data_IF_173595817367
#
_entry.id   IF_173595817367
#
_cell.length_a   1.000
_cell.length_b   1.000
_cell.length_c   1.000
_cell.angle_alpha   90.00
_cell.angle_beta   90.00
_cell.angle_gamma   90.00
#
_symmetry.space_group_name_H-M   'P 1'
#
loop_
_entity.id
_entity.type
_entity.pdbx_description
1 polymer ?
#
# COMPACT_ATOMS: atom_id res chain seq x y z
N UNK A 1 42.13 -2.24 -8.73
CA UNK A 1 41.45 -3.32 -9.45
C UNK A 1 40.66 -4.41 -8.71
N UNK A 2 41.17 -5.05 -7.63
CA UNK A 2 41.17 -5.96 -7.12
C UNK A 2 39.68 -5.69 -6.25
N UNK A 3 39.64 -4.87 -5.46
CA UNK A 3 38.09 -4.43 -4.95
C UNK A 3 36.59 -4.25 -6.33
N UNK A 4 36.69 -3.67 -7.23
CA UNK A 4 35.78 -3.63 -7.91
C UNK A 4 35.48 -5.49 -8.05
N UNK A 5 36.45 -6.01 -8.48
CA UNK A 5 35.77 -7.54 -8.58
C UNK A 5 35.10 -8.35 -7.61
N UNK A 6 35.27 -7.68 -6.60
CA UNK A 6 34.85 -8.41 -5.24
C UNK A 6 33.58 -8.40 -4.88
N UNK A 7 33.05 -6.50 -5.52
CA UNK A 7 31.71 -6.03 -5.61
C UNK A 7 30.73 -6.53 -6.28
N UNK A 8 30.85 -6.75 -7.75
CA UNK A 8 30.43 -7.50 -8.61
C UNK A 8 30.19 -9.02 -8.01
N UNK A 9 30.92 -9.58 -7.34
CA UNK A 9 31.03 -11.12 -7.51
C UNK A 9 29.49 -11.26 -5.94
N UNK A 10 29.61 -9.99 -5.15
CA UNK A 10 28.74 -9.86 -3.92
C UNK A 10 27.25 -9.60 -4.31
N UNK A 11 27.03 -8.39 -5.78
CA UNK A 11 25.92 -8.07 -6.22
C UNK A 11 25.74 -9.24 -7.19
N UNK A 12 26.11 -10.14 -7.47
CA UNK A 12 25.94 -11.06 -8.36
C UNK A 12 25.06 -12.63 -7.32
N UNK A 13 25.89 -12.69 -6.21
CA UNK A 13 25.27 -13.59 -5.33
C UNK A 13 24.18 -13.27 -4.77
N UNK A 14 23.92 -11.87 -4.23
CA UNK A 14 23.10 -11.37 -3.87
C UNK A 14 21.67 -11.46 -4.57
N UNK A 15 21.81 -10.94 -6.13
CA UNK A 15 20.40 -11.15 -6.78
C UNK A 15 20.38 -12.44 -6.94
N UNK A 16 21.18 -13.40 -6.97
CA UNK A 16 20.54 -14.74 -7.85
C UNK A 16 20.11 -15.48 -5.93
N UNK A 17 20.42 -14.90 -4.64
CA UNK A 17 19.63 -15.12 -3.43
C UNK A 17 18.75 -14.73 -3.56
N UNK A 18 18.03 -13.24 -3.69
CA UNK A 18 16.81 -12.30 -3.71
C UNK A 18 15.81 -13.17 -4.92
N UNK A 19 16.93 -14.05 -6.02
CA UNK A 19 15.82 -14.40 -7.25
C UNK A 19 15.30 -16.01 -6.35
N UNK A 20 16.24 -16.68 -5.94
CA UNK A 20 15.25 -17.94 -4.75
C UNK A 20 14.74 -17.74 -3.79
N UNK A 21 14.80 -16.81 -3.61
CA UNK A 21 14.37 -16.59 -1.51
C UNK A 21 13.22 -16.82 -2.15
N UNK A 22 12.61 -18.04 -0.60
CA UNK A 22 10.96 -18.51 -0.49
C UNK A 22 10.11 -17.32 -0.06
N UNK A 23 10.83 -16.44 0.81
CA UNK A 23 9.95 -15.16 1.33
C UNK A 23 9.56 -14.25 0.56
N UNK A 24 10.29 -13.54 -0.18
CA UNK A 24 9.87 -12.88 -1.21
C UNK A 24 8.73 -13.80 -2.66
N UNK A 25 9.36 -14.55 -2.75
CA UNK A 25 7.87 -15.87 -3.95
C UNK A 25 6.91 -15.71 -3.24
N UNK A 26 7.11 -16.15 -1.97
CA UNK A 26 5.66 -16.35 -1.84
C UNK A 26 4.92 -15.18 -0.82
N UNK A 27 5.73 -13.84 -1.18
CA UNK A 27 4.92 -12.70 -0.90
C UNK A 27 4.46 -12.19 -2.00
N UNK A 28 5.55 -12.58 -3.07
CA UNK A 28 4.61 -11.92 -4.80
C UNK A 28 3.48 -13.09 -5.45
N UNK A 29 3.83 -13.92 -4.55
CA UNK A 29 2.87 -15.71 -5.47
C UNK A 29 1.15 -14.92 -5.36
N UNK A 30 0.58 -14.13 -4.92
CA UNK A 30 -1.15 -13.53 -5.28
C UNK A 30 -0.92 -12.86 -6.68
N UNK A 31 0.17 -12.04 -6.88
CA UNK A 31 -0.10 -11.19 -7.80
C UNK A 31 0.43 -11.21 -9.23
N UNK A 32 1.16 -12.35 -9.21
CA UNK A 32 1.42 -12.91 -10.95
C UNK A 32 0.87 -14.55 -11.06
N UNK A 33 0.24 -14.34 -12.13
CA UNK A 33 -0.19 -15.84 -12.78
C UNK A 33 0.45 -17.05 -12.86
N UNK A 34 2.10 -16.91 -12.95
CA UNK A 34 2.64 -18.17 -12.84
C UNK A 34 4.24 -17.15 -11.90
N UNK A 35 4.60 -18.55 -11.52
CA UNK A 35 6.21 -18.40 -11.55
C UNK A 35 7.00 -17.95 -12.32
N UNK A 36 6.73 -18.04 -13.45
CA UNK A 36 8.53 -17.81 -14.35
C UNK A 36 7.77 -16.26 -14.50
N UNK A 37 6.43 -15.56 -14.73
CA UNK A 37 6.44 -14.07 -14.37
C UNK A 37 7.01 -13.49 -13.30
N UNK A 38 6.86 -13.60 -12.49
CA UNK A 38 7.07 -13.49 -11.45
C UNK A 38 8.06 -13.91 -11.28
N UNK A 39 9.62 -14.96 -11.26
CA UNK A 39 10.50 -14.72 -11.35
C UNK A 39 11.17 -13.58 -12.50
N UNK A 40 10.43 -13.13 -13.42
CA UNK A 40 11.05 -12.26 -14.31
C UNK A 40 10.94 -11.06 -14.11
N UNK A 41 9.70 -11.06 -13.08
CA UNK A 41 9.18 -9.42 -12.83
C UNK A 41 10.37 -8.95 -11.74
N UNK A 42 11.15 -10.35 -10.67
CA UNK A 42 12.34 -10.46 -9.81
C UNK A 42 13.04 -9.66 -10.47
N UNK A 43 13.71 -10.47 -11.36
CA UNK A 43 14.93 -10.21 -12.14
C UNK A 43 14.73 -9.05 -12.58
N UNK A 44 14.00 -8.49 -13.22
CA UNK A 44 13.56 -7.00 -13.87
C UNK A 44 13.90 -6.01 -12.66
N UNK A 45 13.40 -6.21 -10.94
CA UNK A 45 13.39 -4.93 -9.75
C UNK A 45 15.40 -5.39 -9.64
N UNK A 46 15.77 -6.04 -9.74
CA UNK A 46 16.85 -6.51 -9.54
C UNK A 46 18.15 -5.76 -10.32
N UNK A 47 17.63 -5.01 -11.78
CA UNK A 47 18.41 -4.91 -12.72
C UNK A 47 19.31 -3.44 -12.20
N UNK A 48 18.00 -2.03 -11.54
CA UNK A 48 18.14 -1.32 -11.36
C UNK A 48 18.38 -1.17 -9.39
N UNK A 49 19.22 -0.22 -8.70
CA UNK A 49 19.45 -0.38 -7.50
C UNK A 49 17.92 0.12 -6.39
N UNK A 50 17.50 1.18 -7.63
CA UNK A 50 16.15 1.47 -7.18
C UNK A 50 14.84 0.92 -7.41
N UNK A 51 14.88 -0.02 -8.37
CA UNK A 51 13.23 -1.13 -8.82
C UNK A 51 13.82 -2.31 -7.31
N UNK A 52 15.32 -2.74 -7.43
CA UNK A 52 15.43 -3.06 -6.26
C UNK A 52 15.19 -3.09 -4.83
N UNK A 53 15.21 -1.77 -4.27
CA UNK A 53 14.91 -1.09 -3.35
C UNK A 53 13.70 -0.60 -2.84
N UNK A 54 12.65 -0.71 -4.05
CA UNK A 54 11.22 -0.67 -3.96
C UNK A 54 10.89 -1.94 -3.37
N UNK A 55 11.20 -2.89 -4.02
CA UNK A 55 10.74 -4.16 -3.83
C UNK A 55 11.37 -4.67 -2.91
N UNK A 56 12.21 -4.74 -2.14
CA UNK A 56 12.40 -4.94 -0.68
C UNK A 56 11.88 -4.38 0.34
N UNK A 57 11.35 -2.82 -0.26
CA UNK A 57 10.71 -1.82 1.01
C UNK A 57 9.30 -2.42 1.07
N UNK A 58 8.60 -2.84 -0.29
CA UNK A 58 7.48 -3.17 -0.50
C UNK A 58 7.16 -4.46 0.11
N UNK A 59 7.80 -5.12 0.17
CA UNK A 59 7.93 -6.47 1.01
C UNK A 59 7.74 -6.65 2.40
N UNK A 60 8.65 -5.23 2.78
CA UNK A 60 9.31 -5.70 4.09
C UNK A 60 8.19 -4.55 5.35
N UNK A 61 7.77 -3.59 4.60
CA UNK A 61 6.55 -2.61 5.27
C UNK A 61 5.61 -3.62 5.07
N UNK A 62 5.30 -3.97 4.46
CA UNK A 62 3.48 -5.08 4.28
C UNK A 62 4.13 -6.11 5.19
N UNK A 63 5.02 -6.97 5.56
CA UNK A 63 5.41 -7.83 6.10
C UNK A 63 5.30 -7.62 7.90
N UNK A 64 5.87 -6.34 7.97
CA UNK A 64 5.74 -5.73 9.30
C UNK A 64 4.04 -5.11 9.35
N UNK A 65 2.82 -4.58 8.78
CA UNK A 65 2.03 -4.29 8.90
C UNK A 65 1.16 -5.84 9.23
N UNK A 66 1.42 -6.54 8.23
CA UNK A 66 0.80 -8.42 8.77
C UNK A 66 1.29 -8.75 10.12
N UNK A 67 2.38 -8.74 10.63
CA UNK A 67 2.78 -8.59 12.00
C UNK A 67 2.12 -8.22 12.85
N UNK A 68 1.60 -6.90 12.92
CA UNK A 68 1.08 -5.91 13.72
C UNK A 68 0.06 -6.73 14.62
N UNK A 69 -1.30 -7.63 13.29
CA UNK A 69 -2.30 -8.54 14.34
C UNK A 69 -1.64 -9.40 15.37
N UNK A 70 -0.31 -9.53 14.88
CA UNK A 70 0.27 -10.69 16.24
C UNK A 70 0.69 -10.17 17.48
N UNK A 71 1.32 -8.85 17.58
CA UNK A 71 1.58 -7.72 18.70
C UNK A 71 0.11 -7.10 18.99
N UNK A 72 -0.49 -6.53 18.66
CA UNK A 72 -1.77 -6.05 18.64
C UNK A 72 -2.41 -6.26 17.68
N UNK A 73 -3.58 -6.93 18.41
CA UNK A 73 -4.84 -8.07 17.90
C UNK A 73 -5.30 -6.44 17.74
N UNK A 74 -6.73 -6.49 17.04
CA UNK A 74 -7.49 -5.16 16.77
C UNK A 74 -7.32 -4.29 16.82
N UNK A 75 -6.16 -3.54 16.06
CA UNK A 75 -5.45 -2.57 15.78
C UNK A 75 -5.78 -2.41 14.45
N UNK A 76 -6.58 -2.01 13.21
CA UNK A 76 -6.03 -1.88 11.85
C UNK A 76 -5.36 -0.90 11.41
N UNK A 77 -5.67 0.51 11.77
CA UNK A 77 -5.04 1.54 12.03
C UNK A 77 -3.33 1.66 12.01
N UNK A 78 -2.69 0.54 12.78
CA UNK A 78 -1.47 0.56 13.04
C UNK A 78 -0.53 0.13 11.99
N UNK A 79 -1.53 -0.90 11.15
CA UNK A 79 -0.87 -1.75 9.81
C UNK A 79 -1.28 -0.87 8.69
N UNK A 80 -2.06 0.37 8.63
CA UNK A 80 -2.38 1.32 8.14
C UNK A 80 -1.40 2.61 8.22
N UNK A 81 -0.82 2.32 9.12
CA UNK A 81 0.94 3.12 9.33
C UNK A 81 1.69 2.70 8.36
N UNK A 82 2.05 1.34 8.13
CA UNK A 82 3.40 1.00 7.58
C UNK A 82 2.69 0.78 6.50
N UNK A 83 1.72 0.40 6.01
CA UNK A 83 0.94 0.43 4.48
C UNK A 83 0.92 2.10 3.63
N UNK A 84 1.17 3.13 4.64
CA UNK A 84 1.05 4.42 4.06
C UNK A 84 2.31 4.73 4.04
N UNK A 85 3.43 4.08 4.70
CA UNK A 85 4.87 4.70 4.79
C UNK A 85 5.47 3.40 3.63
N UNK A 86 4.94 2.35 3.57
CA UNK A 86 5.25 1.97 1.78
C UNK A 86 4.58 2.93 0.97
N UNK A 87 3.94 3.25 0.83
CA UNK A 87 3.42 4.04 -0.35
C UNK A 87 4.27 5.50 -0.70
N UNK A 88 4.53 5.87 0.67
CA UNK A 88 5.39 7.04 0.63
C UNK A 88 6.84 6.45 0.14
N UNK A 89 7.05 5.61 0.63
CA UNK A 89 8.78 5.11 0.51
C UNK A 89 9.00 4.59 -0.63
N UNK A 90 7.94 3.51 -1.85
CA UNK A 90 8.36 3.92 -3.09
C UNK A 90 8.05 5.02 -3.73
N UNK A 91 7.26 6.12 -3.19
CA UNK A 91 7.35 7.28 -4.19
C UNK A 91 8.47 7.82 -4.27
N UNK A 92 8.92 8.13 -3.56
CA UNK A 92 10.11 8.70 -3.10
C UNK A 92 11.26 8.12 -3.70
N UNK A 93 11.36 7.05 -3.72
CA UNK A 93 12.08 6.11 -4.57
C UNK A 93 11.89 6.26 -6.34
N UNK A 94 10.53 5.82 -6.05
CA UNK A 94 10.40 6.38 -8.16
C UNK A 94 10.54 7.69 -8.23
N UNK A 95 10.53 8.38 -7.55
CA UNK A 95 11.09 10.02 -7.94
C UNK A 95 12.12 10.66 -8.04
N UNK A 96 13.19 9.51 -6.97
CA UNK A 96 14.36 9.98 -6.92
C UNK A 96 14.50 11.13 -5.55
N UNK A 97 13.24 11.54 -4.90
CA UNK A 97 13.32 12.40 -3.63
C UNK A 97 13.43 11.65 -2.56
N UNK A 98 14.43 11.41 -2.19
CA UNK A 98 15.16 11.15 -1.03
C UNK A 98 14.63 11.37 0.59
N UNK A 99 15.74 12.54 0.28
CA UNK A 99 15.87 13.58 1.18
C UNK A 99 15.45 14.75 1.60
N UNK A 100 14.85 15.68 0.21
CA UNK A 100 13.97 16.20 0.08
C UNK A 100 12.41 16.56 0.44
N UNK A 101 12.36 17.29 1.76
CA UNK A 101 11.11 17.67 2.24
C UNK A 101 10.31 18.59 1.34
N UNK A 102 10.98 19.06 0.73
CA UNK A 102 10.39 20.12 -0.23
C UNK A 102 8.49 19.38 -0.86
N UNK A 103 8.95 18.05 -0.94
CA UNK A 103 8.05 17.15 -1.73
C UNK A 103 7.40 16.60 -0.04
N UNK A 104 6.00 17.50 0.72
CA UNK A 104 5.51 16.57 1.59
C UNK A 104 4.97 15.25 1.23
N UNK A 105 5.17 14.80 2.69
CA UNK A 105 4.35 12.73 2.60
C UNK A 105 3.10 12.82 1.78
N UNK A 106 2.28 14.09 2.07
CA UNK A 106 0.92 14.13 1.55
C UNK A 106 0.95 13.06 -0.15
N UNK A 107 1.60 14.57 -0.57
CA UNK A 107 2.35 14.37 -2.37
C UNK A 107 2.72 13.77 -2.28
N UNK A 108 3.40 12.63 -1.88
CA UNK A 108 4.17 11.45 -2.23
C UNK A 108 3.17 10.69 -2.27
N UNK A 109 2.31 10.31 -1.37
CA UNK A 109 1.58 8.97 -0.75
C UNK A 109 0.22 9.32 -2.50
N UNK A 110 -0.30 10.56 -2.87
CA UNK A 110 -0.93 10.76 -3.84
C UNK A 110 -0.44 10.45 -4.79
N UNK A 111 0.61 10.56 -5.33
CA UNK A 111 1.81 10.52 -6.17
C UNK A 111 1.81 8.99 -6.28
N UNK A 112 1.97 7.92 -5.49
CA UNK A 112 1.88 6.78 -5.43
C UNK A 112 0.66 6.10 -6.11
N UNK A 113 -0.15 6.43 -5.41
CA UNK A 113 -1.72 6.33 -6.05
C UNK A 113 -2.19 6.61 -7.62
N UNK A 114 -1.58 7.46 -8.02
CA UNK A 114 -1.51 7.37 -9.28
C UNK A 114 -1.65 6.26 -10.68
N UNK A 115 -1.12 5.35 -10.02
CA UNK A 115 -0.30 3.90 -10.31
C UNK A 115 -1.22 2.90 -10.46
N UNK A 116 -2.37 3.19 -9.24
CA UNK A 116 -3.14 2.53 -8.93
C UNK A 116 -4.06 2.12 -10.41
N UNK A 117 -4.77 0.84 -10.21
CA UNK A 117 -5.28 0.27 -11.40
C UNK A 117 -7.15 0.96 -11.02
N UNK A 118 -7.15 1.05 -12.13
CA UNK A 118 -8.81 1.57 -12.42
C UNK A 118 -9.71 0.89 -11.39
N UNK A 119 -9.39 -0.70 -11.37
CA UNK A 119 -10.37 -1.66 -10.43
C UNK A 119 -10.42 -1.14 -8.69
N UNK A 120 -8.98 -1.02 -8.87
CA UNK A 120 -8.56 -0.82 -7.40
C UNK A 120 -8.91 0.39 -6.64
N UNK A 121 -8.93 1.51 -7.87
CA UNK A 121 -9.94 3.14 -7.55
C UNK A 121 -10.95 2.73 -7.25
N UNK A 122 -11.87 2.43 -8.32
CA UNK A 122 -13.47 2.35 -8.01
C UNK A 122 -13.68 1.49 -6.79
N UNK A 123 -12.92 -0.15 -6.51
CA UNK A 123 -12.91 -0.91 -5.24
C UNK A 123 -12.64 0.15 -4.07
N UNK A 124 -12.21 0.82 -3.40
CA UNK A 124 -11.23 1.91 -2.43
C UNK A 124 -12.48 2.98 -2.63
N UNK A 125 -13.46 3.69 -3.92
CA UNK A 125 -14.03 4.61 -3.66
C UNK A 125 -15.57 4.08 -3.36
N UNK A 126 -15.98 2.59 -3.66
CA UNK A 126 -16.90 1.72 -3.15
C UNK A 126 -16.86 1.38 -1.80
N UNK A 127 -15.94 0.94 -1.16
CA UNK A 127 -15.73 0.28 0.32
C UNK A 127 -15.83 1.45 1.26
N UNK A 128 -15.09 2.53 0.78
CA UNK A 128 -16.08 3.56 1.58
C UNK A 128 -16.34 4.56 1.48
N UNK A 129 -17.53 4.63 2.28
CA UNK A 129 -18.56 4.99 2.49
C UNK A 129 -18.98 6.38 3.36
N UNK A 130 -19.70 7.50 3.15
CA UNK A 130 -19.99 8.48 4.01
C UNK A 130 -21.40 7.60 4.63
N UNK A 131 -21.47 7.33 6.49
CA UNK A 131 -22.65 7.06 7.22
C UNK A 131 -23.62 8.59 7.08
N UNK A 132 -24.65 8.40 6.09
CA UNK A 132 -25.67 9.42 6.12
C UNK A 132 -26.65 8.34 6.76
N UNK A 133 -27.52 9.03 7.51
CA UNK A 133 -29.18 8.53 8.35
C UNK A 133 -29.81 8.61 6.87
N UNK A 134 -29.81 9.17 5.64
CA UNK A 134 -31.56 9.38 4.97
C UNK A 134 -31.09 9.27 3.33
N UNK A 135 -30.08 9.26 2.78
CA UNK A 135 -29.97 9.20 1.18
C UNK A 135 -28.82 8.17 1.20
N UNK A 136 -29.11 7.62 0.02
CA UNK A 136 -28.71 5.93 -0.85
C UNK A 136 -26.63 6.66 -0.90
N UNK A 137 -26.22 5.87 0.07
CA UNK A 137 -25.03 5.93 0.30
C UNK A 137 -23.79 6.85 -0.96
N UNK A 138 -23.68 8.08 -0.48
CA UNK A 138 -23.09 9.11 -1.25
C UNK A 138 -21.11 8.58 -1.44
N UNK A 139 -20.81 7.69 -2.53
CA UNK A 139 -19.62 7.22 -2.41
C UNK A 139 -18.81 7.96 -2.49
N UNK A 140 -17.46 7.73 -2.05
CA UNK A 140 -16.31 8.74 -1.67
C UNK A 140 -15.59 8.58 -3.03
N UNK A 141 -15.05 9.90 -3.43
CA UNK A 141 -13.98 9.93 -4.12
C UNK A 141 -12.93 9.05 -4.12
N UNK A 142 -11.88 8.91 -5.07
CA UNK A 142 -11.02 7.87 -4.64
C UNK A 142 -9.87 8.36 -3.82
N UNK A 143 -9.60 9.74 -4.03
CA UNK A 143 -9.03 10.85 -3.42
C UNK A 143 -8.83 11.35 -2.23
N UNK A 144 -10.48 11.29 -1.65
CA UNK A 144 -10.77 10.87 -0.43
C UNK A 144 -10.52 9.93 0.61
N UNK A 145 -10.36 8.81 -0.01
CA UNK A 145 -10.55 7.69 0.42
C UNK A 145 -8.91 7.85 1.04
N UNK A 146 -8.09 7.79 -0.02
CA UNK A 146 -6.40 8.17 0.17
C UNK A 146 -6.25 9.52 1.13
N UNK A 147 -6.78 10.16 1.20
CA UNK A 147 -6.88 11.52 2.47
C UNK A 147 -7.04 11.07 3.68
N UNK A 148 -8.24 10.15 3.74
CA UNK A 148 -8.43 9.54 5.16
C UNK A 148 -7.41 8.49 5.76
N UNK A 149 -6.94 7.75 4.72
CA UNK A 149 -5.96 6.72 4.86
C UNK A 149 -4.43 7.41 5.60
N UNK A 150 -4.35 8.61 4.54
CA UNK A 150 -3.13 9.56 5.11
C UNK A 150 -3.07 10.39 6.48
N UNK A 151 -3.89 10.56 6.81
CA UNK A 151 -4.82 11.45 7.83
C UNK A 151 -4.27 10.09 9.17
N UNK A 152 -4.91 9.06 9.13
CA UNK A 152 -4.86 8.16 10.06
C UNK A 152 -3.08 7.72 9.96
N UNK A 153 -1.98 8.06 9.60
CA UNK A 153 -0.92 7.99 9.44
C UNK A 153 -0.24 8.93 9.97
N UNK A 154 -1.04 10.62 9.66
CA UNK A 154 -0.30 11.74 9.83
C UNK A 154 -0.66 11.55 11.81
N UNK A 155 -1.99 11.79 11.88
CA UNK A 155 -2.34 11.25 13.53
C UNK A 155 -1.80 10.09 14.15
N UNK A 156 -1.16 9.47 13.72
CA UNK A 156 -0.31 8.32 14.63
C UNK A 156 1.46 9.08 14.93
N UNK A 157 1.84 9.63 13.80
CA UNK A 157 3.18 10.17 13.76
C UNK A 157 2.95 11.04 14.82
N UNK A 158 1.81 12.79 14.96
CA UNK A 158 1.80 13.12 15.89
C UNK A 158 1.31 12.59 17.25
N UNK A 159 0.84 11.10 17.47
CA UNK A 159 0.46 11.08 18.70
C UNK A 159 -1.33 11.56 19.14
N UNK A 160 -1.60 11.71 17.51
CA UNK A 160 -3.59 12.17 18.30
C UNK A 160 -4.07 10.78 18.04
N UNK A 161 -5.30 11.30 17.96
CA UNK A 161 -6.61 9.94 18.00
C UNK A 161 -6.57 9.43 16.89
N UNK A 162 -5.75 7.91 16.16
CA UNK A 162 -5.86 7.44 15.45
C UNK A 162 -6.30 6.10 15.36
N UNK A 163 -6.61 5.84 16.49
CA UNK A 163 -7.00 4.61 17.26
C UNK A 163 -8.82 4.29 17.16
N UNK A 164 -9.42 5.54 16.88
CA UNK A 164 -10.85 5.71 16.51
C UNK A 164 -11.46 5.18 15.03
N UNK A 165 -10.26 4.95 14.05
CA UNK A 165 -10.33 4.36 13.09
C UNK A 165 -9.98 2.78 12.39
N UNK A 166 -10.77 2.48 12.10
CA UNK A 166 -10.86 0.55 12.00
C UNK A 166 -11.32 0.44 10.10
N UNK A 167 -10.80 -1.02 10.14
CA UNK A 167 -11.76 -1.38 9.19
C UNK A 167 -12.40 -2.71 9.19
N UNK A 168 -13.20 -2.89 8.16
CA UNK A 168 -13.82 -4.54 8.28
C UNK A 168 -13.30 -5.91 8.83
N UNK A 169 -13.20 -6.29 9.75
CA UNK A 169 -12.62 -7.65 10.08
C UNK A 169 -13.17 -8.92 9.05
N UNK A 170 -12.14 -9.58 8.36
CA UNK A 170 -12.31 -10.69 7.73
C UNK A 170 -13.09 -11.64 8.00
N UNK A 171 -13.03 -12.19 9.23
CA UNK A 171 -14.09 -13.16 9.60
C UNK A 171 -15.35 -12.53 9.70
N UNK A 172 -15.82 -11.57 10.01
CA UNK A 172 -17.00 -10.78 10.47
C UNK A 172 -17.41 -10.37 9.02
N UNK A 173 -16.74 -9.99 7.95
CA UNK A 173 -17.12 -10.22 6.64
C UNK A 173 -18.43 -11.35 6.14
N UNK A 174 -17.07 -12.45 6.20
CA UNK A 174 -17.60 -13.63 5.92
C UNK A 174 -18.85 -13.95 6.70
N UNK A 175 -18.84 -13.71 7.74
CA UNK A 175 -20.11 -14.10 8.87
C UNK A 175 -21.44 -13.41 8.14
N UNK A 176 -21.29 -11.87 7.71
CA UNK A 176 -22.22 -11.51 7.12
C UNK A 176 -22.48 -11.81 5.64
N UNK A 177 -21.41 -12.24 4.87
CA UNK A 177 -22.03 -13.09 3.57
C UNK A 177 -22.80 -14.27 3.62
N UNK A 178 -22.19 -15.20 4.42
CA UNK A 178 -23.12 -16.29 4.94
C UNK A 178 -24.58 -16.08 5.41
N UNK A 179 -24.36 -15.18 6.11
CA UNK A 179 -25.94 -14.79 6.46
C UNK A 179 -26.93 -14.17 5.52
N UNK A 180 -26.40 -13.51 4.14
CA UNK A 180 -27.38 -13.12 3.17
C UNK A 180 -27.28 -11.45 3.40
N UNK A 181 -26.54 -10.85 4.42
CA UNK A 181 -26.33 -9.51 4.45
C UNK A 181 -25.87 -8.76 3.07
N UNK A 182 -26.43 -7.91 2.63
CA UNK A 182 -26.33 -6.83 1.27
C UNK A 182 -25.12 -5.62 1.75
N UNK A 183 -25.59 -5.55 2.77
CA UNK A 183 -24.77 -4.01 3.27
C UNK A 183 -24.04 -4.61 4.67
N UNK A 184 -23.03 -4.35 4.65
CA UNK A 184 -22.39 -4.45 5.81
C UNK A 184 -21.25 -3.67 5.68
N UNK A 185 -20.64 -3.03 6.74
CA UNK A 185 -19.44 -2.00 7.02
C UNK A 185 -18.92 -2.04 8.40
N UNK A 186 -18.42 -1.07 8.82
CA UNK A 186 -17.53 -0.82 10.41
C UNK A 186 -17.90 0.62 10.38
N UNK A 187 -18.35 0.93 11.23
CA UNK A 187 -18.81 2.61 11.19
C UNK A 187 -17.69 3.22 11.96
N UNK A 188 -16.99 4.24 11.44
CA UNK A 188 -15.57 4.76 12.25
C UNK A 188 -15.66 6.44 11.26
N UNK A 189 -13.99 7.17 11.65
CA UNK A 189 -14.72 8.51 11.80
C UNK A 189 -13.37 8.77 10.52
N UNK A 190 -13.56 9.31 9.91
CA UNK A 190 -12.16 10.29 8.97
C UNK A 190 -12.52 11.81 9.29
N UNK A 191 -11.41 12.53 8.15
CA UNK A 191 -11.44 13.98 8.30
C UNK A 191 -10.85 14.15 6.34
N UNK A 192 -12.66 14.80 6.25
CA UNK A 192 -12.40 14.69 4.59
C UNK A 192 -12.25 17.19 4.60
N UNK A 193 -11.82 17.20 3.54
CA UNK A 193 -11.75 18.79 3.15
C UNK A 193 -9.79 19.08 2.46
N UNK A 194 -9.95 20.17 2.09
CA UNK A 194 -8.37 20.42 2.21
C UNK A 194 -8.33 21.83 2.92
N UNK A 195 -8.84 22.74 3.29
CA UNK A 195 -8.93 23.95 4.04
C UNK A 195 -9.40 23.95 5.30
N UNK A 196 -11.14 23.99 5.45
CA UNK A 196 -11.29 23.01 6.51
C UNK A 196 -11.65 21.98 6.25
N UNK A 197 -11.20 21.08 7.32
CA UNK A 197 -11.07 19.65 7.71
C UNK A 197 -12.56 19.62 8.20
N UNK A 198 -13.46 18.91 8.04
CA UNK A 198 -14.37 18.08 8.59
C UNK A 198 -14.33 16.52 9.15
N UNK A 199 -14.72 16.82 10.97
CA UNK A 199 -14.79 14.97 11.08
C UNK A 199 -15.88 14.44 9.61
N UNK A 200 -15.71 13.27 9.75
CA UNK A 200 -17.32 12.52 8.92
C UNK A 200 -17.36 11.04 9.60
N UNK A 201 -18.63 10.65 9.41
CA UNK A 201 -18.88 9.60 10.07
C UNK A 201 -19.08 8.36 8.40
N UNK A 202 -18.02 7.24 8.70
CA UNK A 202 -18.20 6.02 7.33
C UNK A 202 -18.55 5.15 7.52
N UNK A 203 -18.83 4.62 6.30
CA UNK A 203 -19.22 2.71 7.00
C UNK A 203 -18.32 2.64 5.39
N UNK A 204 -17.36 1.97 6.86
CA UNK A 204 -15.98 0.97 5.49
C UNK A 204 -16.34 -0.19 5.48
N UNK A 205 -16.87 -1.28 4.61
CA UNK A 205 -16.70 -2.51 4.27
C UNK A 205 -15.59 -3.31 3.24
N UNK A 206 -14.37 -2.42 3.40
CA UNK A 206 -13.04 -2.76 3.09
C UNK A 206 -12.13 -3.55 4.35
N UNK A 207 -11.94 -4.64 4.19
CA UNK A 207 -10.76 -5.66 4.94
C UNK A 207 -9.38 -5.16 4.73
N UNK A 208 -8.62 -5.26 5.91
CA UNK A 208 -7.23 -5.06 6.04
C UNK A 208 -6.44 -5.83 4.83
N UNK A 209 -6.45 -6.98 4.30
CA UNK A 209 -6.33 -8.13 3.36
C UNK A 209 -6.52 -7.24 1.98
N UNK A 210 -7.68 -6.40 1.94
CA UNK A 210 -8.01 -5.66 0.66
C UNK A 210 -7.56 -4.91 0.36
N UNK A 211 -7.35 -3.73 1.27
CA UNK A 211 -6.47 -3.11 1.56
C UNK A 211 -4.70 -2.75 1.28
N UNK A 212 -4.55 -3.78 1.91
CA UNK A 212 -2.87 -4.21 1.49
C UNK A 212 -2.91 -4.59 0.58
N UNK A 213 -3.51 -5.97 -0.74
CA UNK A 213 -3.35 -6.10 -1.70
C UNK A 213 -3.05 -5.36 -3.03
N UNK A 214 -4.31 -4.09 -2.56
CA UNK A 214 -4.55 -2.77 -3.82
C UNK A 214 -3.04 -2.19 -3.10
N UNK A 215 -2.39 -2.16 -2.15
CA UNK A 215 -0.93 -1.36 -2.09
C UNK A 215 -0.22 -1.91 -3.10
N UNK A 216 0.55 -3.12 -2.50
CA UNK A 216 0.91 -4.12 -3.14
C UNK A 216 0.79 -4.03 -4.52
N UNK A 217 -0.27 -4.11 -5.17
CA UNK A 217 -0.65 -4.15 -6.59
C UNK A 217 0.09 -2.50 -7.13
N UNK A 218 -0.55 -1.86 -6.27
CA UNK A 218 0.12 -0.42 -6.90
C UNK A 218 1.39 -0.27 -6.64
N UNK A 219 2.07 -0.73 -5.52
CA UNK A 219 3.43 -0.63 -5.82
C UNK A 219 4.45 -1.35 -7.00
N UNK A 220 3.81 -2.65 -7.71
CA UNK A 220 4.28 -3.31 -8.48
C UNK A 220 3.69 -2.37 -9.16
N UNK A 221 2.76 -2.13 -9.67
CA UNK A 221 2.46 -1.11 -10.86
C UNK A 221 3.30 0.40 -10.79
N UNK A 222 3.60 0.94 -10.10
CA UNK A 222 4.47 1.87 -9.72
C UNK A 222 6.41 1.58 -10.24
N UNK A 223 6.53 0.24 -10.20
CA UNK A 223 7.93 -0.75 -10.48
C UNK A 223 7.66 -0.55 -12.17
N UNK A 224 6.76 -1.74 -12.90
CA UNK A 224 6.51 -1.86 -13.79
C UNK A 224 6.60 -0.41 -14.87
N UNK A 225 6.44 1.10 -13.91
CA UNK A 225 6.30 2.08 -14.98
C UNK A 225 7.86 2.71 -15.24
N UNK A 226 8.61 2.16 -14.55
CA UNK A 226 10.02 2.10 -14.53
C UNK A 226 10.72 1.27 -15.67
N UNK A 227 10.16 0.42 -15.94
CA UNK A 227 11.08 -0.83 -16.75
C UNK A 227 10.48 -0.22 -18.41
N UNK A 228 9.14 -0.01 -18.37
CA UNK A 228 8.87 0.71 -19.58
C UNK A 228 9.74 2.49 -20.19
N UNK A 229 10.16 2.72 -19.01
CA UNK A 229 10.67 4.31 -19.25
C UNK A 229 11.89 4.59 -19.98
N UNK A 230 11.89 4.16 -21.38
CA UNK A 230 13.06 4.62 -22.59
C UNK A 230 13.61 6.17 -22.17
N UNK A 231 13.04 7.24 -21.45
CA UNK A 231 14.14 8.43 -21.07
C UNK A 231 15.38 7.80 -19.55
N UNK A 232 15.30 6.60 -19.26
CA UNK A 232 16.44 6.44 -18.38
C UNK A 232 17.35 5.46 -19.35
N UNK A 233 18.11 6.36 -19.51
CA UNK A 233 19.91 5.97 -20.45
C UNK A 233 20.51 4.83 -19.66
N UNK A 234 20.65 3.91 -20.09
CA UNK A 234 21.25 2.88 -19.75
C UNK A 234 22.47 3.18 -19.53
#
# INVERSE_FOLDING_TARGET
MAMKNSWRKIDIAVKKELTENAGLNNFLSPFFDSEVDRKKFIKRCLVKLKTRRMLLRTQWYAEIADGLNVVRSSRPALQIIFLMSLAEGVARLRTGVLDDDSVGSRKMIHNFFEFATTEDKKLLAQKFQRALISVKHHKLRFSSAVNILYNIRNKAVHGDDFYSFSLLDEQRKKEYINEGYTHYGVMTTGLLGKKKKRRVSLDISLTYIELRNIIVRTALENMHGLFNDKSIKF
#
